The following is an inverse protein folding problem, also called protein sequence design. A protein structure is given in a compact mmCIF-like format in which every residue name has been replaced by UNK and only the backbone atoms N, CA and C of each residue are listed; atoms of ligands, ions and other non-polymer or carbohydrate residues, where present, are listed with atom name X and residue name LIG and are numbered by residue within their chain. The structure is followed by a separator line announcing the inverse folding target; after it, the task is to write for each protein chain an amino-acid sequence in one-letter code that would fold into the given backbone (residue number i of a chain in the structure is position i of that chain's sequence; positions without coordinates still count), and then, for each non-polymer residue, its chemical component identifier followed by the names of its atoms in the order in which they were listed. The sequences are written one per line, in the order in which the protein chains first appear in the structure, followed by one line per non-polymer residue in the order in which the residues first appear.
data_IF_680121579364
#
_entry.id   IF_680121579364
#
_cell.length_a   1.000
_cell.length_b   1.000
_cell.length_c   1.000
_cell.angle_alpha   90.00
_cell.angle_beta   90.00
_cell.angle_gamma   90.00
#
_symmetry.space_group_name_H-M   'P 1'
#
loop_
_entity.id
_entity.type
_entity.pdbx_description
1 polymer ?
#
# COMPACT_ATOMS: atom_id res chain seq x y z
N UNK A 1 24.64 2.38 35.66
CA UNK A 1 23.13 2.51 34.78
C UNK A 1 22.92 1.68 33.56
N UNK A 2 22.10 1.37 33.91
CA UNK A 2 21.92 0.08 32.92
C UNK A 2 21.05 1.15 31.89
N UNK A 3 21.18 0.33 30.71
CA UNK A 3 20.54 1.07 29.36
C UNK A 3 18.69 0.82 29.49
N UNK A 4 18.16 2.38 29.41
CA UNK A 4 16.55 2.15 29.60
C UNK A 4 16.44 1.08 28.62
N UNK A 5 15.34 0.03 29.15
CA UNK A 5 15.03 -1.03 28.00
C UNK A 5 14.40 -0.24 27.31
N UNK A 6 14.19 -1.39 25.59
CA UNK A 6 13.82 -0.97 24.81
C UNK A 6 12.55 -1.05 24.79
N UNK A 7 11.67 0.09 24.30
CA UNK A 7 10.07 -0.30 24.25
C UNK A 7 9.98 -1.21 23.32
N UNK A 8 9.03 -2.12 23.84
CA UNK A 8 8.55 -2.96 22.82
C UNK A 8 6.52 -2.58 22.59
N UNK A 9 6.50 -3.44 20.94
CA UNK A 9 5.10 -2.82 20.57
C UNK A 9 4.58 -3.84 19.80
N UNK A 10 3.71 -4.18 19.71
CA UNK A 10 2.83 -5.30 19.19
C UNK A 10 2.08 -4.44 17.90
N UNK A 11 2.18 -4.68 16.76
CA UNK A 11 1.21 -4.22 16.07
C UNK A 11 0.57 -5.00 14.83
N UNK A 12 -0.70 -5.72 15.57
CA UNK A 12 -1.19 -6.95 15.23
C UNK A 12 -1.69 -6.69 13.86
N UNK A 13 -1.94 -7.65 12.64
CA UNK A 13 -1.98 -7.50 11.27
C UNK A 13 -3.05 -7.33 11.04
N UNK A 14 -4.37 -7.90 11.61
CA UNK A 14 -5.77 -7.59 11.08
C UNK A 14 -6.04 -6.22 10.68
N UNK A 15 -5.52 -5.27 11.96
CA UNK A 15 -6.05 -3.51 11.69
C UNK A 15 -5.72 -3.23 10.43
N UNK A 16 -4.01 -3.12 10.38
CA UNK A 16 -3.15 -2.75 8.87
C UNK A 16 -3.91 -3.88 7.85
N UNK A 17 -3.95 -4.50 7.53
CA UNK A 17 -4.23 -5.23 6.32
C UNK A 17 -5.69 -5.08 5.70
N UNK A 18 -6.28 -5.00 7.11
CA UNK A 18 -8.02 -4.98 6.83
C UNK A 18 -8.09 -3.03 6.41
N UNK A 19 -7.40 -2.38 6.83
CA UNK A 19 -7.85 -1.38 5.91
C UNK A 19 -7.46 -1.24 4.78
N UNK A 20 -6.06 -1.52 4.85
CA UNK A 20 -5.18 -1.08 3.42
C UNK A 20 -6.13 -2.11 2.76
N UNK A 21 -6.11 -3.60 2.70
CA UNK A 21 -7.40 -3.81 1.62
C UNK A 21 -8.68 -3.28 1.33
N UNK A 22 -9.04 -2.51 2.48
CA UNK A 22 -10.80 -1.82 2.31
C UNK A 22 -10.35 -0.82 1.54
N UNK A 23 -9.09 -0.02 1.77
CA UNK A 23 -8.91 0.96 0.85
C UNK A 23 -8.40 0.97 -1.00
N UNK A 24 -7.68 -0.57 -1.11
CA UNK A 24 -7.27 -0.65 -1.95
C UNK A 24 -8.45 -0.91 -2.90
N UNK A 25 -9.85 -2.15 -2.15
CA UNK A 25 -10.61 -2.09 -2.88
C UNK A 25 -11.56 -1.21 -3.11
N UNK A 26 -11.75 -0.13 -2.63
CA UNK A 26 -12.47 1.42 -2.75
C UNK A 26 -12.15 1.89 -4.19
N UNK A 27 -10.49 1.82 -4.18
CA UNK A 27 -9.75 3.05 -4.97
C UNK A 27 -9.64 1.61 -6.42
N UNK A 28 -9.93 0.15 -6.41
CA UNK A 28 -9.73 -0.35 -7.25
C UNK A 28 -11.53 -0.08 -8.06
N UNK A 29 -12.43 0.08 -7.34
CA UNK A 29 -13.97 0.10 -7.92
C UNK A 29 -14.03 1.80 -7.99
N UNK A 30 -12.84 2.33 -8.14
CA UNK A 30 -12.92 4.07 -8.58
C UNK A 30 -12.33 4.24 -9.89
N UNK A 31 -10.98 3.42 -9.96
CA UNK A 31 -10.44 2.95 -11.18
C UNK A 31 -11.28 2.53 -12.42
N UNK A 32 -12.23 1.55 -11.90
CA UNK A 32 -12.95 1.16 -12.83
C UNK A 32 -14.23 2.17 -13.23
N UNK A 33 -14.50 2.85 -12.31
CA UNK A 33 -15.37 3.94 -12.63
C UNK A 33 -15.33 5.09 -13.03
N UNK A 34 -13.80 5.16 -12.94
CA UNK A 34 -12.50 6.57 -13.94
C UNK A 34 -12.37 6.09 -15.43
N UNK A 35 -12.38 4.55 -15.57
CA UNK A 35 -11.60 3.87 -16.51
C UNK A 35 -13.12 4.60 -17.96
N UNK A 36 -13.99 4.65 -17.63
CA UNK A 36 -15.31 4.92 -18.14
C UNK A 36 -15.05 6.55 -18.67
N UNK A 37 -14.56 7.58 -18.07
CA UNK A 37 -14.49 9.02 -18.20
C UNK A 37 -13.09 8.94 -18.86
N UNK A 38 -12.51 8.23 -19.05
CA UNK A 38 -11.03 8.32 -20.10
C UNK A 38 -11.13 8.66 -21.68
N UNK A 39 -10.42 9.07 -22.35
CA UNK A 39 -10.21 9.69 -24.00
C UNK A 39 -10.55 7.77 -24.67
N UNK A 40 -9.75 7.02 -23.92
CA UNK A 40 -9.96 5.85 -24.29
C UNK A 40 -10.61 4.08 -23.22
N UNK A 41 -12.06 4.36 -22.97
CA UNK A 41 -12.05 3.65 -22.36
C UNK A 41 -11.57 1.68 -22.17
N UNK A 42 -11.94 1.77 -23.63
CA UNK A 42 -11.74 0.04 -23.77
C UNK A 42 -10.53 -0.03 -23.16
N UNK A 43 -8.99 0.85 -23.71
CA UNK A 43 -7.72 0.66 -23.13
C UNK A 43 -7.61 0.32 -21.77
N UNK A 44 -8.49 1.40 -21.19
CA UNK A 44 -8.40 1.74 -19.64
C UNK A 44 -9.02 0.88 -18.83
N UNK A 45 -10.17 0.60 -19.28
CA UNK A 45 -11.14 -0.84 -18.37
C UNK A 45 -10.91 -1.64 -17.65
N UNK A 46 -9.21 -2.32 -18.22
CA UNK A 46 -8.52 -3.46 -16.99
C UNK A 46 -7.09 -3.03 -16.84
N UNK A 47 -6.33 -2.49 -17.18
CA UNK A 47 -5.41 -1.93 -16.92
C UNK A 47 -5.20 -0.49 -15.46
N UNK A 48 -6.30 0.22 -15.57
CA UNK A 48 -6.90 0.88 -14.33
C UNK A 48 -6.99 0.11 -12.92
N UNK A 49 -8.19 -0.63 -13.10
CA UNK A 49 -8.52 -1.60 -11.75
C UNK A 49 -7.43 -2.57 -11.67
N UNK A 50 -7.03 -3.13 -12.71
CA UNK A 50 -5.39 -4.15 -12.11
C UNK A 50 -4.37 -3.37 -11.66
N UNK A 51 -4.39 -2.49 -11.90
CA UNK A 51 -3.18 -1.55 -11.48
C UNK A 51 -3.17 -1.29 -10.13
N UNK A 52 -4.37 -0.93 -9.57
CA UNK A 52 -5.36 -0.46 -8.49
C UNK A 52 -5.21 -1.51 -7.57
N UNK A 53 -5.52 -3.00 -8.18
CA UNK A 53 -5.41 -4.18 -6.88
C UNK A 53 -3.96 -4.36 -7.09
N UNK A 54 -3.06 -4.32 -7.82
CA UNK A 54 -2.09 -4.42 -7.58
C UNK A 54 -1.13 -3.59 -6.97
N UNK A 55 -1.06 -2.45 -6.68
CA UNK A 55 -0.89 -1.62 -5.54
C UNK A 55 -1.43 -1.54 -4.55
N UNK A 56 -2.35 -2.02 -4.36
CA UNK A 56 -3.49 -2.35 -3.23
C UNK A 56 -2.64 -3.68 -2.18
N UNK A 57 -2.33 -4.95 -3.16
CA UNK A 57 -2.02 -6.02 -2.78
C UNK A 57 -0.31 -6.09 -2.77
N UNK A 58 0.62 -5.36 -2.95
CA UNK A 58 1.97 -5.06 -3.04
C UNK A 58 1.91 -4.22 -0.96
N UNK A 59 1.06 -3.28 -1.35
CA UNK A 59 1.37 -2.70 -0.14
C UNK A 59 0.76 -3.57 0.95
N UNK A 60 -0.05 -4.03 0.93
CA UNK A 60 -0.69 -5.54 2.15
C UNK A 60 0.68 -6.04 2.47
N UNK A 61 0.91 -6.81 1.52
CA UNK A 61 1.93 -7.89 1.40
C UNK A 61 3.19 -7.87 2.16
N UNK A 62 3.62 -6.35 1.71
CA UNK A 62 4.53 -5.49 2.40
C UNK A 62 4.57 -5.47 3.86
N UNK A 63 3.06 -5.01 3.97
CA UNK A 63 3.16 -4.77 5.38
C UNK A 63 2.95 -5.75 6.32
N UNK A 64 2.36 -7.16 6.10
CA UNK A 64 2.91 -8.24 6.89
C UNK A 64 4.81 -8.61 6.95
N UNK A 65 5.39 -7.94 6.36
CA UNK A 65 6.48 -7.95 6.87
C UNK A 65 6.83 -7.44 8.07
N UNK A 66 6.67 -6.03 8.48
CA UNK A 66 6.54 -5.39 9.95
C UNK A 66 5.46 -5.51 11.03
N UNK A 67 4.11 -6.28 10.69
CA UNK A 67 3.00 -6.35 11.19
C UNK A 67 3.47 -7.92 12.04
N UNK A 68 3.22 -7.87 13.80
CA UNK A 68 2.97 -8.53 14.14
C UNK A 68 2.29 -9.02 15.71
N UNK A 69 1.48 -9.84 16.05
CA UNK A 69 0.69 -10.08 17.37
C UNK A 69 1.55 -10.36 18.58
N UNK A 70 2.61 -10.76 18.44
CA UNK A 70 3.76 -10.66 19.31
C UNK A 70 4.80 -9.15 19.43
N UNK A 71 4.18 -8.71 20.66
CA UNK A 71 5.37 -7.61 20.90
C UNK A 71 6.87 -7.95 20.66
N UNK A 72 7.49 -6.59 19.69
CA UNK A 72 8.85 -6.69 19.26
C UNK A 72 9.46 -5.62 19.77
N UNK A 73 10.97 -5.71 19.67
CA UNK A 73 11.30 -4.10 20.12
C UNK A 73 10.93 -3.10 18.82
N UNK A 74 10.87 -1.79 19.18
CA UNK A 74 10.80 -0.66 18.05
C UNK A 74 11.49 -0.63 17.18
N UNK A 75 12.87 -0.72 17.29
CA UNK A 75 13.55 -0.81 16.57
C UNK A 75 13.63 -1.48 15.26
N UNK A 76 13.65 -2.65 15.51
CA UNK A 76 12.80 -4.21 14.71
C UNK A 76 11.53 -3.71 14.10
N UNK A 77 10.51 -3.55 14.68
CA UNK A 77 9.33 -2.86 14.22
C UNK A 77 9.70 -1.87 12.82
N UNK A 78 10.49 -0.25 13.61
CA UNK A 78 11.08 0.38 12.00
C UNK A 78 11.50 0.25 11.42
N UNK A 79 12.62 -1.04 11.48
CA UNK A 79 13.67 -1.28 10.52
C UNK A 79 12.63 -2.01 9.21
N UNK A 80 11.97 -2.75 9.90
CA UNK A 80 10.90 -3.71 8.89
C UNK A 80 9.61 -3.09 8.33
N UNK A 81 9.42 -2.08 8.35
CA UNK A 81 8.59 -1.10 7.77
C UNK A 81 9.33 -0.26 7.17
N UNK A 82 10.08 0.43 7.50
CA UNK A 82 11.15 1.15 6.60
C UNK A 82 11.64 0.27 5.08
N UNK A 83 12.03 -1.21 5.31
CA UNK A 83 12.26 -2.36 4.88
C UNK A 83 11.23 -2.33 3.31
N UNK A 84 9.95 -2.69 4.10
CA UNK A 84 8.47 -3.17 3.15
C UNK A 84 8.32 -1.91 2.60
N UNK A 85 8.84 -0.25 2.88
CA UNK A 85 8.45 1.18 1.96
C UNK A 85 9.59 0.92 1.15
N UNK A 86 10.63 0.49 1.31
CA UNK A 86 12.12 0.39 -0.08
C UNK A 86 11.68 -0.21 -0.98
N UNK A 87 10.79 -2.00 -0.77
CA UNK A 87 10.52 -2.92 -1.36
C UNK A 87 8.99 -1.92 -2.26
N UNK A 88 8.20 -1.26 -1.28
CA UNK A 88 7.36 -0.40 -2.80
C UNK A 88 7.86 0.22 -3.89
N UNK A 89 8.78 1.12 -3.13
CA UNK A 89 9.54 1.90 -3.84
C UNK A 89 10.36 1.45 -5.05
N UNK A 90 10.75 -0.01 -5.21
CA UNK A 90 10.83 -0.25 -6.35
C UNK A 90 9.37 -1.44 -6.97
N UNK A 91 8.78 -1.86 -6.20
CA UNK A 91 7.78 -2.52 -6.94
C UNK A 91 6.67 -1.56 -7.38
N UNK A 92 6.28 -0.73 -7.25
CA UNK A 92 5.19 0.43 -7.55
C UNK A 92 5.74 0.57 -8.77
N UNK A 93 7.23 1.45 -9.22
CA UNK A 93 7.43 2.32 -10.46
C UNK A 93 7.47 0.79 -11.39
N UNK A 94 8.12 -0.51 -10.95
CA UNK A 94 7.62 -1.62 -11.82
C UNK A 94 6.38 -1.82 -12.13
N UNK A 95 5.63 -1.94 -11.51
CA UNK A 95 3.91 -1.97 -11.79
C UNK A 95 3.88 -0.55 -12.62
N UNK A 96 3.91 0.67 -12.60
CA UNK A 96 3.78 1.34 -13.87
C UNK A 96 4.19 1.26 -14.92
N UNK A 97 5.44 0.89 -14.96
CA UNK A 97 5.77 0.67 -16.29
C UNK A 97 5.12 -0.45 -16.71
N UNK A 98 4.93 -1.74 -16.59
CA UNK A 98 3.90 -2.95 -16.67
C UNK A 98 2.65 -2.38 -17.12
N UNK A 99 1.79 -1.84 -16.61
CA UNK A 99 0.74 -1.27 -16.70
C UNK A 99 0.70 0.20 -18.20
N UNK A 100 1.70 0.72 -17.98
CA UNK A 100 1.87 2.15 -19.24
C UNK A 100 2.06 0.94 -20.93
N UNK A 101 3.26 0.20 -20.83
CA UNK A 101 3.19 -0.44 -22.11
C UNK A 101 2.10 -1.39 -22.10
N UNK A 102 1.29 -2.37 -21.28
CA UNK A 102 -0.12 -3.01 -21.49
C UNK A 102 -0.80 -1.72 -22.31
N UNK A 103 -1.11 -1.09 -22.18
CA UNK A 103 -2.19 -0.04 -22.71
C UNK A 103 -1.40 1.48 -23.25
N UNK A 104 -0.97 1.63 -23.85
CA UNK A 104 -0.38 3.07 -24.47
C UNK A 104 -1.12 4.23 -24.71
N UNK A 105 -2.40 3.43 -25.87
CA UNK A 105 -3.85 4.44 -26.09
C UNK A 105 -4.17 5.26 -24.62
N UNK A 106 -4.16 4.53 -23.63
CA UNK A 106 -4.81 4.99 -22.45
C UNK A 106 -4.07 6.17 -21.68
N UNK A 107 -2.74 6.36 -22.20
CA UNK A 107 -1.86 7.02 -21.99
C UNK A 107 -1.55 7.33 -20.50
N UNK A 108 -1.26 8.26 -19.64
CA UNK A 108 -1.08 8.42 -17.90
C UNK A 108 -2.06 7.83 -17.57
N UNK A 109 -3.23 7.86 -17.37
CA UNK A 109 -4.21 7.98 -16.44
C UNK A 109 -4.53 6.37 -16.09
N UNK A 110 -3.96 5.34 -16.52
CA UNK A 110 -3.52 3.93 -15.67
C UNK A 110 -2.38 4.05 -14.76
N UNK A 111 -1.26 4.63 -14.92
CA UNK A 111 -0.28 4.60 -13.94
C UNK A 111 -0.63 6.01 -13.01
N UNK A 112 -1.30 6.70 -12.85
CA UNK A 112 -2.09 7.55 -12.04
C UNK A 112 -3.10 6.54 -11.17
N UNK A 113 -3.67 5.44 -11.53
CA UNK A 113 -4.76 5.22 -10.95
C UNK A 113 -3.42 4.26 -10.09
N UNK A 114 -2.65 3.40 -10.22
CA UNK A 114 -1.58 2.37 -9.39
C UNK A 114 -0.77 3.37 -8.30
N UNK A 115 -0.54 4.82 -8.83
CA UNK A 115 0.25 5.70 -8.11
C UNK A 115 -0.66 5.85 -6.70
N UNK A 116 -1.96 6.38 -7.63
CA UNK A 116 -2.94 7.09 -6.38
C UNK A 116 -3.28 5.94 -4.92
N UNK A 117 -3.48 4.62 -6.09
CA UNK A 117 -4.16 3.83 -5.01
C UNK A 117 -2.77 3.56 -3.75
N UNK A 118 -1.76 3.47 -4.25
CA UNK A 118 -0.50 2.89 -3.37
C UNK A 118 -0.54 4.73 -2.36
N UNK A 119 -0.24 5.75 -2.90
CA UNK A 119 -0.57 6.45 -2.02
C UNK A 119 -1.64 6.66 -0.62
N UNK A 120 -3.35 6.44 -1.47
CA UNK A 120 -3.70 6.17 -0.26
C UNK A 120 -3.71 4.88 0.56
N UNK A 121 -2.87 3.63 0.25
CA UNK A 121 -2.81 2.72 0.70
C UNK A 121 -2.50 2.82 2.19
N UNK A 122 -1.12 3.72 1.79
CA UNK A 122 -0.19 4.24 2.64
C UNK A 122 0.04 4.77 3.30
N UNK A 123 -1.11 6.07 2.90
CA UNK A 123 -1.62 6.69 4.11
C UNK A 123 -2.35 6.11 5.34
N UNK A 124 -3.17 5.17 4.89
CA UNK A 124 -4.03 4.62 5.67
C UNK A 124 -3.57 3.67 6.52
N UNK A 125 -2.32 2.64 5.68
CA UNK A 125 -1.61 1.67 6.92
C UNK A 125 -0.94 2.82 7.91
N UNK A 126 -0.57 4.15 7.03
CA UNK A 126 0.57 4.74 8.34
C UNK A 126 -0.26 5.40 9.31
N UNK A 127 -1.31 5.79 9.30
CA UNK A 127 -2.31 6.34 10.11
C UNK A 127 -3.11 4.87 10.98
N UNK A 128 -2.98 3.74 10.51
CA UNK A 128 -3.72 2.64 11.30
C UNK A 128 -1.93 2.49 12.27
N UNK A 129 -0.69 2.39 12.23
CA UNK A 129 -0.17 1.93 12.63
C UNK A 129 0.56 2.88 13.69
N UNK A 130 0.51 4.62 13.39
CA UNK A 130 0.64 5.22 14.46
C UNK A 130 -0.47 5.41 15.33
N UNK A 131 -1.70 5.00 14.80
CA UNK A 131 -3.10 4.84 16.11
C UNK A 131 -2.38 3.95 17.02
N UNK A 132 -1.91 2.57 16.42
CA UNK A 132 -1.69 1.22 17.37
C UNK A 132 -0.67 2.18 17.90
N UNK A 133 0.34 2.13 18.04
CA UNK A 133 1.53 2.89 18.62
C UNK A 133 1.30 3.88 19.32
N UNK A 134 0.61 4.74 18.94
CA UNK A 134 0.00 5.98 20.13
C UNK A 134 -0.58 5.03 21.54
N UNK A 135 -1.31 4.36 21.03
CA UNK A 135 -2.25 3.37 22.31
C UNK A 135 -1.73 2.53 23.16
N UNK A 136 -0.34 2.32 22.50
CA UNK A 136 1.13 1.35 23.41
C UNK A 136 1.87 2.00 24.09
N UNK A 137 2.06 3.53 24.24
CA UNK A 137 2.61 4.35 24.76
C UNK A 137 1.66 4.58 25.82
#
# INVERSE_FOLDING_TARGET
MSPPKEQEIAIPPRPVLGVVLAVAALCTVAAAVAARWTADPAAAALPMPLGAAGAGLATALSAALFTSATPRPASVCGSLWLGATLARFVVVPGVCLLVYWSAPSAGMTPVLAVVGTYLACLAAETATVVRIVHRSL
#
